data_IF_892607553742
#
_entry.id   IF_892607553742
#
_cell.length_a   1.000
_cell.length_b   1.000
_cell.length_c   1.000
_cell.angle_alpha   90.00
_cell.angle_beta   90.00
_cell.angle_gamma   90.00
#
_symmetry.space_group_name_H-M   'P 1'
#
loop_
_entity.id
_entity.type
_entity.pdbx_description
1 polymer ?
#
# COMPACT_ATOMS: atom_id res chain seq x y z
N UNK A 1 14.63 -16.37 24.20
CA UNK A 1 13.87 -17.12 23.12
C UNK A 1 12.68 -16.18 22.75
N UNK A 2 12.98 -14.88 22.80
CA UNK A 2 12.12 -13.78 22.83
C UNK A 2 12.42 -12.96 21.26
N UNK A 3 13.14 -13.55 20.39
CA UNK A 3 13.20 -13.46 19.12
C UNK A 3 12.17 -14.04 17.85
N UNK A 4 11.42 -14.63 18.43
CA UNK A 4 10.46 -15.15 17.49
C UNK A 4 9.25 -13.81 16.30
N UNK A 5 9.05 -13.32 17.39
CA UNK A 5 8.03 -12.25 16.56
C UNK A 5 8.79 -11.80 15.64
N UNK A 6 9.73 -10.95 15.61
CA UNK A 6 10.75 -10.20 14.39
C UNK A 6 11.32 -10.86 13.75
N UNK A 7 11.34 -12.45 14.23
CA UNK A 7 11.60 -13.62 13.35
C UNK A 7 10.88 -14.02 12.27
N UNK A 8 9.57 -14.05 12.43
CA UNK A 8 8.88 -14.57 12.39
C UNK A 8 8.57 -13.86 10.40
N UNK A 9 8.21 -12.00 10.80
CA UNK A 9 8.06 -11.01 9.53
C UNK A 9 9.44 -11.20 8.61
N UNK A 10 10.40 -11.65 9.51
CA UNK A 10 11.99 -11.27 8.23
C UNK A 10 11.54 -13.03 7.80
N UNK A 11 10.91 -13.96 8.21
CA UNK A 11 11.32 -15.12 8.02
C UNK A 11 10.54 -15.59 6.83
N UNK A 12 8.83 -14.91 6.86
CA UNK A 12 8.49 -14.83 5.43
C UNK A 12 8.74 -14.28 4.74
N UNK A 13 9.31 -13.24 4.73
CA UNK A 13 10.09 -12.38 3.65
C UNK A 13 11.21 -13.37 3.17
N UNK A 14 11.18 -14.27 4.27
CA UNK A 14 13.16 -14.90 3.84
C UNK A 14 12.25 -16.25 3.12
N UNK A 15 11.43 -16.85 3.58
CA UNK A 15 10.96 -18.28 3.20
C UNK A 15 10.03 -18.20 1.90
N UNK A 16 10.26 -16.78 1.32
CA UNK A 16 8.75 -16.52 0.07
C UNK A 16 9.71 -15.98 -1.10
N UNK A 17 11.26 -16.27 -0.79
CA UNK A 17 11.85 -15.28 -1.67
C UNK A 17 11.48 -16.26 -3.33
N UNK A 18 10.88 -17.63 -3.34
CA UNK A 18 10.79 -17.68 -5.28
C UNK A 18 9.49 -16.99 -5.10
N UNK A 19 8.91 -17.08 -4.19
CA UNK A 19 7.48 -15.88 -4.64
C UNK A 19 7.19 -15.24 -5.41
N UNK A 20 6.68 -14.98 -6.46
CA UNK A 20 6.27 -13.46 -6.95
C UNK A 20 5.74 -12.89 -6.14
N UNK A 21 5.89 -11.86 -5.06
CA UNK A 21 4.70 -11.19 -3.86
C UNK A 21 4.22 -10.31 -4.45
N UNK A 22 5.21 -9.58 -5.81
CA UNK A 22 3.84 -7.97 -6.02
C UNK A 22 2.74 -9.32 -6.79
N UNK A 23 2.98 -9.92 -7.80
CA UNK A 23 1.71 -10.74 -7.80
C UNK A 23 1.04 -11.66 -7.08
N UNK A 24 1.33 -11.98 -5.89
CA UNK A 24 0.44 -12.64 -5.16
C UNK A 24 -0.73 -11.42 -4.56
N UNK A 25 0.55 -10.47 -3.81
CA UNK A 25 -0.58 -9.78 -3.13
C UNK A 25 -1.70 -9.23 -3.71
N UNK A 26 -1.77 -8.47 -5.38
CA UNK A 26 -2.52 -8.19 -6.64
C UNK A 26 -3.55 -9.53 -6.75
N UNK A 27 -3.59 -10.76 -6.17
CA UNK A 27 -4.43 -11.65 -6.03
C UNK A 27 -5.35 -11.73 -4.79
N UNK A 28 -4.42 -11.57 -3.65
CA UNK A 28 -5.11 -12.10 -2.62
C UNK A 28 -6.63 -11.66 -2.17
N UNK A 29 -6.77 -9.92 -2.22
CA UNK A 29 -8.17 -9.88 -2.18
C UNK A 29 -8.59 -10.09 -3.13
N UNK A 30 -8.51 -10.92 -4.41
CA UNK A 30 -9.65 -11.38 -5.35
C UNK A 30 -10.01 -13.00 -4.53
N UNK A 31 -9.11 -13.63 -3.43
CA UNK A 31 -9.41 -14.67 -3.35
C UNK A 31 -9.35 -14.88 -1.65
N UNK A 32 -8.29 -14.80 -1.28
CA UNK A 32 -8.35 -15.03 0.02
C UNK A 32 -9.10 -14.18 1.38
N UNK A 33 -9.31 -13.07 0.78
CA UNK A 33 -9.80 -11.88 1.55
C UNK A 33 -11.86 -11.64 1.22
N UNK A 34 -12.16 -12.58 0.24
CA UNK A 34 -13.86 -12.92 -0.33
C UNK A 34 -13.90 -13.68 1.64
N UNK A 35 -12.71 -14.33 1.99
CA UNK A 35 -13.37 -15.27 3.12
C UNK A 35 -13.68 -14.12 4.21
N UNK A 36 -13.13 -13.30 4.30
CA UNK A 36 -12.88 -12.29 5.67
C UNK A 36 -11.97 -11.49 6.04
N UNK A 37 -11.47 -10.83 6.82
CA UNK A 37 -10.22 -10.48 7.02
C UNK A 37 -9.39 -11.17 7.74
N UNK A 38 -7.79 -10.97 7.31
CA UNK A 38 -6.75 -11.75 7.25
C UNK A 38 -5.57 -11.01 8.58
N UNK A 39 -4.71 -11.89 8.59
CA UNK A 39 -3.41 -11.33 9.17
C UNK A 39 -2.50 -10.89 8.12
N UNK A 40 -2.14 -9.96 8.14
CA UNK A 40 -1.05 -9.04 7.10
C UNK A 40 0.36 -8.72 7.59
N UNK A 41 1.43 -8.92 7.62
CA UNK A 41 2.47 -7.78 8.02
C UNK A 41 3.32 -7.29 6.60
N UNK A 42 3.06 -6.12 6.35
CA UNK A 42 3.28 -5.00 5.62
C UNK A 42 4.03 -4.02 6.37
N UNK A 43 4.67 -2.94 5.18
CA UNK A 43 4.85 -1.79 5.62
C UNK A 43 6.33 -1.64 6.03
N UNK A 44 7.03 -2.40 5.44
CA UNK A 44 8.78 -2.19 5.26
C UNK A 44 9.30 -1.04 4.65
N UNK A 45 10.22 -0.85 4.89
CA UNK A 45 10.97 0.42 4.44
C UNK A 45 12.28 0.24 3.78
N UNK A 46 12.66 -0.83 3.88
CA UNK A 46 13.13 -1.29 2.48
C UNK A 46 12.50 -1.68 1.39
N UNK A 47 12.60 -1.47 0.07
CA UNK A 47 11.75 -1.82 -1.24
C UNK A 47 12.81 -2.07 -2.09
N UNK A 48 12.41 -2.50 -3.25
CA UNK A 48 12.89 -3.14 -4.17
C UNK A 48 12.33 -3.67 -5.18
N UNK A 49 12.94 -3.04 -6.91
CA UNK A 49 12.57 -2.72 -7.90
C UNK A 49 13.12 -4.63 -8.33
N UNK A 50 12.15 -5.04 -9.20
CA UNK A 50 12.16 -6.69 -9.93
C UNK A 50 14.29 -6.94 -9.91
N UNK A 51 14.60 -6.18 -10.51
CA UNK A 51 15.89 -6.65 -10.80
C UNK A 51 17.10 -6.41 -9.28
N UNK A 52 16.60 -5.41 -8.58
CA UNK A 52 17.42 -5.46 -7.42
C UNK A 52 17.08 -5.95 -5.86
N UNK A 53 15.92 -6.88 -6.45
CA UNK A 53 15.53 -7.20 -5.03
C UNK A 53 16.45 -8.80 -4.81
N UNK A 54 16.54 -9.09 -3.58
CA UNK A 54 17.96 -9.94 -2.85
C UNK A 54 17.28 -10.45 -1.80
N UNK A 55 16.80 -11.93 -1.47
CA UNK A 55 17.13 -12.32 -0.73
C UNK A 55 17.90 -12.76 1.07
N UNK A 56 17.88 -11.48 1.89
CA UNK A 56 19.10 -11.21 1.87
C UNK A 56 18.20 -11.25 3.55
N UNK A 57 18.69 -12.46 4.68
CA UNK A 57 18.32 -12.42 5.84
C UNK A 57 18.62 -11.25 7.05
N UNK A 58 19.80 -10.56 6.86
CA UNK A 58 19.99 -9.75 7.71
C UNK A 58 19.61 -8.78 7.49
N UNK A 59 19.20 -8.20 5.95
CA UNK A 59 18.78 -6.84 5.53
C UNK A 59 17.34 -7.43 5.09
N UNK A 60 16.20 -7.73 5.16
CA UNK A 60 15.28 -8.03 4.57
C UNK A 60 14.78 -7.08 3.61
N UNK A 61 14.01 -7.33 2.68
CA UNK A 61 13.57 -6.02 1.99
C UNK A 61 12.05 -6.56 1.32
N UNK A 62 11.15 -5.77 1.47
CA UNK A 62 10.24 -6.09 0.54
C UNK A 62 10.38 -6.16 -1.17
N UNK A 63 9.11 -6.81 -2.04
CA UNK A 63 9.17 -6.41 -3.80
C UNK A 63 8.25 -5.47 -3.87
N UNK A 64 8.63 -4.95 -4.74
CA UNK A 64 7.92 -3.67 -5.10
C UNK A 64 8.37 -2.32 -4.55
N UNK A 65 7.87 -1.36 -4.80
CA UNK A 65 7.46 0.37 -4.02
C UNK A 65 6.98 0.44 -2.76
N UNK A 66 7.79 1.47 -2.47
CA UNK A 66 7.05 1.85 -1.22
C UNK A 66 5.73 2.48 -1.08
N UNK A 67 5.04 3.11 -1.95
CA UNK A 67 3.83 3.12 -2.10
C UNK A 67 3.10 2.13 -2.34
N UNK A 68 2.91 1.01 -2.45
CA UNK A 68 2.95 0.02 -2.64
C UNK A 68 2.42 -0.83 -1.06
N UNK A 69 3.79 -0.89 0.00
CA UNK A 69 3.72 -1.06 1.20
C UNK A 69 2.68 -0.33 2.11
N UNK A 70 2.59 1.21 1.72
CA UNK A 70 1.02 2.15 1.91
C UNK A 70 0.18 1.82 1.68
N UNK A 71 0.24 1.27 0.22
CA UNK A 71 -1.64 1.10 -0.18
C UNK A 71 -1.80 -0.19 0.35
N UNK A 72 -1.18 -1.38 0.49
CA UNK A 72 -1.41 -2.48 1.59
C UNK A 72 -1.74 -2.41 2.47
N UNK A 73 -2.11 -1.30 3.63
CA UNK A 73 -2.70 -0.71 4.57
C UNK A 73 -4.31 -0.90 4.43
N UNK A 74 -4.73 -0.38 2.94
CA UNK A 74 -5.75 -0.04 2.82
C UNK A 74 -7.01 -1.01 2.36
N UNK A 75 -5.64 -1.81 0.98
CA UNK A 75 -6.37 -2.93 0.60
C UNK A 75 -6.30 -3.91 1.38
N UNK A 76 -5.47 -4.67 1.82
CA UNK A 76 -5.96 -5.29 2.86
C UNK A 76 -6.83 -4.94 4.27
N UNK A 77 -7.78 -5.85 4.56
CA UNK A 77 -8.84 -5.67 5.27
C UNK A 77 -7.70 -6.64 6.52
N UNK A 78 -7.00 -6.33 7.39
CA UNK A 78 -6.22 -6.86 8.43
C UNK A 78 -6.45 -5.91 10.12
N UNK A 79 -7.37 -6.29 11.07
CA UNK A 79 -7.86 -6.21 11.91
C UNK A 79 -6.47 -6.17 12.95
N UNK A 80 -5.47 -7.35 12.62
CA UNK A 80 -4.38 -7.15 13.62
C UNK A 80 -2.90 -6.65 12.38
N UNK A 81 -2.49 -5.82 12.40
CA UNK A 81 -1.66 -5.69 11.65
C UNK A 81 -0.16 -5.55 12.67
N UNK A 82 0.77 -6.19 11.54
CA UNK A 82 1.98 -6.44 12.47
C UNK A 82 3.22 -5.41 11.75
N UNK A 83 3.95 -4.69 12.10
CA UNK A 83 4.81 -3.99 11.62
C UNK A 83 6.04 -4.97 10.76
N UNK A 84 6.82 -4.73 9.67
CA UNK A 84 7.25 -5.42 9.23
C UNK A 84 9.00 -4.98 9.43
N UNK A 85 9.35 -3.99 9.51
CA UNK A 85 10.50 -3.71 9.63
C UNK A 85 10.72 -2.93 11.37
N UNK A 86 11.71 -2.56 11.46
CA UNK A 86 12.78 -2.22 12.58
C UNK A 86 11.84 -1.10 12.99
N UNK A 87 11.92 0.04 14.27
CA UNK A 87 11.49 0.94 14.56
C UNK A 87 12.95 2.13 14.06
N UNK A 88 13.55 1.83 14.06
CA UNK A 88 14.99 2.49 13.51
C UNK A 88 14.67 2.78 11.79
N UNK A 89 13.77 1.80 11.21
CA UNK A 89 13.36 1.76 10.13
C UNK A 89 12.52 2.56 9.84
N UNK A 90 11.46 2.95 10.58
CA UNK A 90 10.19 3.52 10.58
C UNK A 90 10.67 4.97 10.83
N UNK A 91 11.70 5.26 12.04
CA UNK A 91 11.88 6.86 12.35
C UNK A 91 12.86 7.60 11.17
N UNK A 92 13.71 6.84 10.31
CA UNK A 92 14.11 7.69 9.32
C UNK A 92 12.88 7.79 8.00
N UNK A 93 11.76 7.72 8.03
CA UNK A 93 10.97 7.92 6.87
C UNK A 93 9.56 8.04 7.55
N UNK A 94 9.90 9.27 8.41
CA UNK A 94 8.48 9.64 9.64
C UNK A 94 7.15 9.84 8.75
N UNK A 95 7.49 10.62 7.47
CA UNK A 95 6.01 11.08 6.63
C UNK A 95 5.46 9.76 6.21
N UNK A 96 6.11 8.26 5.26
CA UNK A 96 5.45 7.48 5.70
C UNK A 96 5.15 6.43 6.99
N UNK A 97 5.92 6.46 7.59
CA UNK A 97 5.46 6.11 9.08
C UNK A 97 3.80 6.60 9.89
N UNK A 98 3.99 7.77 9.51
CA UNK A 98 2.70 8.77 9.90
C UNK A 98 1.71 8.63 9.30
N UNK A 99 1.60 8.40 7.68
CA UNK A 99 0.75 7.61 7.18
C UNK A 99 -0.16 6.53 7.33
N UNK A 100 1.18 5.39 7.86
CA UNK A 100 0.55 4.29 8.15
C UNK A 100 0.46 4.20 9.79
N UNK A 101 0.50 5.11 10.60
CA UNK A 101 -0.22 5.28 11.81
C UNK A 101 -1.09 5.91 11.72
N UNK A 102 -2.18 6.17 10.92
CA UNK A 102 -3.60 7.07 10.83
C UNK A 102 -4.55 5.78 10.40
N UNK A 103 -4.12 5.13 9.70
CA UNK A 103 -4.53 4.16 9.14
C UNK A 103 -5.26 3.42 9.70
N UNK A 104 -6.74 3.27 10.00
CA UNK A 104 -7.54 2.48 11.04
C UNK A 104 -7.66 1.11 10.73
N UNK A 105 -8.02 0.49 11.83
CA UNK A 105 -7.86 -1.22 11.54
C UNK A 105 -9.44 -1.62 11.37
N UNK A 106 -10.06 -1.23 11.18
CA UNK A 106 -11.34 -1.26 11.31
C UNK A 106 -12.42 -0.30 10.23
N UNK A 107 -13.02 -0.60 9.02
CA UNK A 107 -13.80 0.26 8.41
C UNK A 107 -15.18 0.39 8.50
N UNK A 108 -15.92 1.22 8.36
CA UNK A 108 -17.00 1.78 8.51
C UNK A 108 -17.64 1.49 7.09
N UNK A 109 -16.88 1.43 5.49
CA UNK A 109 -17.37 1.50 4.56
C UNK A 109 -16.39 0.75 3.80
N UNK A 110 -16.48 0.08 2.40
CA UNK A 110 -15.70 -0.47 1.70
C UNK A 110 -16.41 0.08 -0.07
N UNK A 111 -15.25 0.53 -0.68
CA UNK A 111 -16.11 0.65 -2.20
C UNK A 111 -14.93 0.14 -2.93
N UNK A 112 -15.25 -0.87 -3.74
CA UNK A 112 -14.49 -1.54 -5.10
C UNK A 112 -14.62 -0.29 -5.95
N UNK A 113 -13.13 -0.05 -6.17
CA UNK A 113 -12.66 0.99 -7.59
C UNK A 113 -12.74 0.43 -8.72
N UNK A 114 -11.91 -0.38 -8.88
CA UNK A 114 -11.28 -1.06 -10.34
C UNK A 114 -10.46 -2.15 -9.78
N UNK A 115 -10.28 -3.32 -10.18
CA UNK A 115 -9.71 -4.05 -10.64
C UNK A 115 -9.63 -5.69 -11.44
N UNK A 116 -8.38 -6.09 -11.83
CA UNK A 116 -8.04 -7.27 -11.79
C UNK A 116 -7.76 -8.68 -11.59
N UNK A 117 -7.94 -9.69 -11.26
CA UNK A 117 -7.18 -10.50 -10.52
C UNK A 117 -5.87 -11.00 -11.18
N UNK A 118 -4.33 -10.69 -10.14
CA UNK A 118 -3.34 -10.68 -10.41
C UNK A 118 -2.54 -9.66 -11.34
N UNK A 119 -3.01 -8.92 -11.96
CA UNK A 119 -2.84 -7.75 -12.44
C UNK A 119 -2.99 -6.28 -11.50
N UNK A 120 -3.99 -5.65 -10.91
CA UNK A 120 -4.13 -4.67 -10.36
C UNK A 120 -5.23 -4.79 -9.40
N UNK A 121 -5.16 -3.77 -8.12
CA UNK A 121 -6.14 -3.36 -7.64
C UNK A 121 -6.67 -1.80 -7.64
N UNK A 122 -7.71 -1.60 -7.20
CA UNK A 122 -8.07 0.07 -6.46
C UNK A 122 -9.11 -0.29 -5.57
N UNK A 123 -9.06 0.35 -3.93
CA UNK A 123 -10.31 0.16 -2.90
C UNK A 123 -10.05 1.49 -2.40
N UNK A 124 -10.97 2.00 -2.38
CA UNK A 124 -11.27 3.49 -0.86
C UNK A 124 -12.50 2.58 -0.20
N UNK A 125 -11.89 2.90 1.70
CA UNK A 125 -12.38 2.58 2.02
C UNK A 125 -12.15 3.84 3.59
N UNK A 126 -13.55 4.15 4.00
CA UNK A 126 -13.87 4.96 5.03
C UNK A 126 -13.65 4.63 6.40
N UNK A 127 -13.30 5.57 7.38
CA UNK A 127 -13.33 5.32 8.60
C UNK A 127 -13.91 6.85 9.70
N UNK A 128 -14.64 7.19 9.89
CA UNK A 128 -15.37 8.22 10.37
C UNK A 128 -15.70 9.10 9.08
N UNK A 129 -15.26 10.38 9.26
CA UNK A 129 -15.20 11.38 7.89
C UNK A 129 -14.31 11.33 6.82
N UNK A 130 -13.25 10.30 7.43
CA UNK A 130 -11.98 9.98 6.07
C UNK A 130 -12.10 8.74 5.26
N UNK A 131 -11.60 9.28 4.04
CA UNK A 131 -11.37 8.11 3.04
C UNK A 131 -9.92 7.71 3.22
N UNK A 132 -9.68 7.05 2.56
CA UNK A 132 -8.69 5.79 2.25
C UNK A 132 -8.71 5.23 1.45
N UNK A 133 -7.51 5.95 0.01
CA UNK A 133 -7.18 4.94 -1.30
C UNK A 133 -6.51 4.42 -0.94
N UNK A 134 -6.38 3.07 -1.83
CA UNK A 134 -5.15 2.12 -1.81
C UNK A 134 -5.36 1.54 -3.21
N UNK A 135 -4.08 1.33 -3.76
CA UNK A 135 -4.02 0.88 -5.47
C UNK A 135 -2.49 0.43 -5.67
N UNK A 136 -2.52 -0.90 -6.09
CA UNK A 136 -1.38 -1.63 -6.32
C UNK A 136 -1.63 -2.47 -8.01
N UNK A 137 -0.33 -2.28 -8.38
CA UNK A 137 -0.20 -2.64 -9.68
C UNK A 137 0.94 -4.40 -9.67
N UNK A 138 0.80 -5.32 -10.41
CA UNK A 138 2.11 -6.39 -10.67
C UNK A 138 2.99 -5.91 -11.18
N UNK A 139 3.89 -6.18 -11.79
CA UNK A 139 5.07 -5.85 -12.78
C UNK A 139 4.83 -4.92 -13.89
N UNK A 140 3.94 -4.70 -14.21
CA UNK A 140 3.47 -3.62 -15.15
C UNK A 140 2.62 -1.97 -14.87
N UNK A 141 3.39 -1.47 -14.73
CA UNK A 141 2.94 -0.37 -14.53
C UNK A 141 1.79 0.16 -15.50
N UNK A 142 0.77 1.19 -14.51
CA UNK A 142 -0.31 1.61 -15.24
C UNK A 142 -0.94 2.66 -14.49
N UNK A 143 -1.27 3.70 -15.16
CA UNK A 143 -2.32 4.80 -14.98
C UNK A 143 -3.74 4.16 -14.94
N UNK A 144 -4.45 5.15 -14.42
CA UNK A 144 -5.84 4.39 -13.70
C UNK A 144 -6.41 6.05 -13.31
N UNK A 145 -7.30 6.06 -13.64
CA UNK A 145 -8.48 7.15 -13.30
C UNK A 145 -9.63 6.40 -12.44
N UNK A 146 -9.58 6.93 -11.00
CA UNK A 146 -10.50 6.83 -9.75
C UNK A 146 -11.49 7.41 -10.00
N UNK A 147 -12.78 7.11 -10.27
CA UNK A 147 -14.00 7.46 -9.63
C UNK A 147 -14.59 7.57 -8.59
N UNK A 148 -14.22 8.90 -7.55
CA UNK A 148 -14.54 9.11 -6.32
C UNK A 148 -15.82 10.07 -5.93
N UNK A 149 -16.92 9.65 -6.95
CA UNK A 149 -18.02 10.16 -7.21
C UNK A 149 -19.23 10.08 -5.69
N UNK A 150 -18.76 8.51 -5.15
CA UNK A 150 -19.66 8.65 -3.91
C UNK A 150 -18.81 9.02 -3.05
N UNK A 151 -17.76 9.74 -2.81
CA UNK A 151 -17.32 11.13 -1.63
C UNK A 151 -18.36 12.19 -1.98
N UNK A 152 -19.38 12.56 -0.89
CA UNK A 152 -20.20 13.44 -1.32
C UNK A 152 -19.52 14.84 -1.40
N UNK A 153 -20.48 15.54 -1.80
CA UNK A 153 -20.21 17.28 -2.10
C UNK A 153 -19.75 17.98 -0.98
N UNK A 154 -18.63 18.95 -1.30
CA UNK A 154 -17.78 18.99 0.00
C UNK A 154 -16.37 19.67 -0.74
N UNK A 155 -15.90 20.13 0.17
CA UNK A 155 -14.06 20.61 -0.08
C UNK A 155 -13.36 19.65 0.36
N UNK A 156 -12.59 18.72 -0.03
CA UNK A 156 -11.65 18.05 0.65
C UNK A 156 -10.60 18.56 0.06
N UNK A 157 -9.48 17.52 0.74
CA UNK A 157 -7.93 17.80 0.96
C UNK A 157 -7.74 16.29 0.72
N UNK A 158 -6.62 15.69 -0.71
CA UNK A 158 -6.04 14.73 -0.75
C UNK A 158 -4.30 14.81 -0.26
N UNK A 159 -4.15 14.02 0.29
CA UNK A 159 -2.59 13.42 0.99
C UNK A 159 -2.24 12.80 0.62
N UNK A 160 -1.45 12.40 -0.50
CA UNK A 160 -1.50 11.19 -1.15
C UNK A 160 0.19 10.39 -1.29
N UNK A 161 0.78 9.56 -1.68
CA UNK A 161 1.69 8.80 -1.75
C UNK A 161 2.12 8.23 -2.99
N UNK A 162 2.42 8.56 -3.81
CA UNK A 162 2.48 7.86 -5.30
C UNK A 162 4.02 7.73 -5.90
N UNK A 163 4.53 6.86 -6.31
CA UNK A 163 5.59 6.54 -6.93
C UNK A 163 6.23 7.58 -7.67
N UNK A 164 7.73 7.63 -7.14
CA UNK A 164 8.11 8.94 -7.64
C UNK A 164 9.06 8.30 -9.14
N UNK A 165 8.93 9.24 -9.92
CA UNK A 165 9.62 9.33 -11.52
C UNK A 165 10.81 8.05 -11.80
N UNK A 166 11.31 8.19 -10.54
CA UNK A 166 12.43 6.56 -10.97
C UNK A 166 11.96 5.42 -9.96
N UNK A 167 11.12 5.44 -9.52
CA UNK A 167 10.56 4.12 -8.47
C UNK A 167 10.52 2.45 -9.71
N UNK A 168 10.94 2.76 -10.68
CA UNK A 168 11.09 1.55 -11.64
C UNK A 168 12.72 1.06 -10.82
N UNK A 169 13.75 1.83 -10.94
CA UNK A 169 14.92 1.51 -10.83
C UNK A 169 15.25 1.54 -9.06
N UNK A 170 14.67 2.61 -7.98
CA UNK A 170 15.10 3.10 -6.88
C UNK A 170 13.23 2.88 -6.00
N UNK A 171 13.22 1.32 -5.77
CA UNK A 171 11.51 1.03 -5.25
C UNK A 171 11.12 2.07 -4.21
N UNK A 172 12.27 2.93 -3.25
CA UNK A 172 12.00 3.73 -2.22
C UNK A 172 11.71 4.83 -2.23
N UNK A 173 11.94 5.22 -4.27
CA UNK A 173 11.55 6.65 -4.47
C UNK A 173 10.21 6.93 -4.46
N UNK A 174 9.25 8.35 -4.16
CA UNK A 174 7.89 8.58 -3.56
C UNK A 174 7.94 9.93 -3.62
N UNK A 175 6.55 10.03 -3.58
CA UNK A 175 6.30 11.96 -3.60
C UNK A 175 5.02 11.92 -2.88
N UNK A 176 4.90 12.69 -1.73
CA UNK A 176 4.20 12.99 -0.93
C UNK A 176 3.46 14.32 -1.78
N UNK A 177 2.11 14.36 -1.78
CA UNK A 177 1.45 15.61 -2.06
C UNK A 177 0.24 15.62 -1.23
N UNK A 178 0.21 17.03 -0.99
CA UNK A 178 -0.99 17.87 -0.42
C UNK A 178 -2.09 18.33 -1.52
N UNK A 179 -3.43 17.96 -2.00
CA UNK A 179 -4.01 18.71 -2.88
C UNK A 179 -5.39 19.35 -2.95
N UNK A 180 -6.03 19.56 -3.48
CA UNK A 180 -7.85 19.71 -3.73
C UNK A 180 -8.07 18.34 -4.24
N UNK A 181 -9.42 17.66 -3.85
CA UNK A 181 -9.77 17.07 -4.16
C UNK A 181 -10.81 17.60 -5.66
N UNK A 182 -10.50 16.82 -7.03
CA UNK A 182 -10.93 17.33 -8.05
C UNK A 182 -12.67 17.47 -8.24
N UNK A 183 -12.95 18.51 -8.36
CA UNK A 183 -14.38 19.10 -8.42
C UNK A 183 -15.19 18.02 -9.61
N UNK A 184 -14.64 17.30 -10.08
CA UNK A 184 -15.18 16.32 -10.96
C UNK A 184 -15.48 14.36 -10.51
N UNK A 185 -14.47 15.11 -8.89
CA UNK A 185 -14.36 13.45 -8.46
C UNK A 185 -13.32 12.94 -8.95
N UNK A 186 -13.11 12.89 -10.17
CA UNK A 186 -11.82 12.24 -10.66
C UNK A 186 -10.70 11.92 -10.52
N UNK A 187 -9.78 11.51 -9.85
CA UNK A 187 -8.00 11.39 -9.49
C UNK A 187 -7.50 10.29 -10.52
N UNK A 188 -6.48 11.30 -10.96
CA UNK A 188 -5.36 10.39 -11.89
C UNK A 188 -4.41 9.95 -10.99
N UNK A 189 -4.03 8.39 -11.48
CA UNK A 189 -2.97 8.07 -10.45
C UNK A 189 -2.17 7.49 -11.47
N UNK A 190 -0.79 7.33 -11.24
CA UNK A 190 0.26 6.49 -11.81
C UNK A 190 0.93 5.51 -10.95
N UNK A 191 1.30 4.29 -11.34
CA UNK A 191 1.84 3.10 -10.65
C UNK A 191 3.09 3.18 -11.20
N UNK A 192 3.85 2.67 -10.65
CA UNK A 192 5.56 2.20 -11.36
C UNK A 192 5.61 0.36 -10.71
N UNK A 193 6.45 -0.32 -11.69
CA UNK A 193 6.46 -1.04 -11.93
C UNK A 193 6.60 -1.88 -10.50
N UNK A 194 6.01 -3.06 -10.38
CA UNK A 194 5.28 -3.06 -8.75
C UNK A 194 4.84 -2.42 -7.83
N UNK A 195 4.71 -1.07 -8.27
CA UNK A 195 3.85 0.20 -7.44
C UNK A 195 2.83 0.15 -6.95
N UNK A 196 2.34 0.64 -6.02
CA UNK A 196 1.47 1.62 -5.47
C UNK A 196 1.01 3.14 -5.43
N UNK A 197 -0.19 3.15 -4.64
CA UNK A 197 -0.83 4.65 -4.38
C UNK A 197 -1.79 4.30 -3.17
N UNK A 198 -0.98 5.13 -2.56
CA UNK A 198 -1.95 5.34 -0.94
C UNK A 198 -2.39 6.96 -1.09
N UNK A 199 -3.46 7.05 -0.27
CA UNK A 199 -3.96 8.26 -0.11
C UNK A 199 -5.18 8.36 0.98
N UNK A 200 -5.01 9.13 2.08
CA UNK A 200 -6.23 9.92 2.74
C UNK A 200 -7.10 10.80 2.42
N UNK A 201 -8.19 11.32 2.53
CA UNK A 201 -9.20 12.30 1.91
C UNK A 201 -9.88 12.49 3.31
N UNK A 202 -9.99 14.08 3.32
CA UNK A 202 -10.88 14.75 4.68
C UNK A 202 -11.35 15.48 4.35
N UNK A 203 -12.40 16.52 4.96
CA UNK A 203 -12.83 17.76 4.83
C UNK A 203 -12.00 19.06 4.98
N UNK A 204 -12.14 20.01 4.57
CA UNK A 204 -11.69 20.90 4.82
C UNK A 204 -12.11 21.56 6.35
#
# INVERSE_FOLDING_TARGET
RSTQGVSSAASDVYKRQSTDMVKYDVTMPFIRMVAGPMDYTQGAMRNASRGNYRPVHSEPMSQGTRCRQLAEYVVFESPITMLCDSPSNYMKEPECFAFMASVPTVWDETVALTGSVGEYIAIARRSGDTWYIGAMTDWTPRELELDLSFIGNGNYDVESFADGINADRAARDFRKTVSELPQDRRLKIRMAPGGGYAARIYAR
#
